data_IF_632613004451
#
_entry.id   IF_632613004451
#
_cell.length_a   1.000
_cell.length_b   1.000
_cell.length_c   1.000
_cell.angle_alpha   90.00
_cell.angle_beta   90.00
_cell.angle_gamma   90.00
#
_symmetry.space_group_name_H-M   'P 1'
#
loop_
_entity.id
_entity.type
_entity.pdbx_description
1 polymer ?
#
# COMPACT_ATOMS: atom_id res chain seq x y z
N UNK A 1 -7.80 19.34 27.06
CA UNK A 1 -7.90 20.39 28.45
C UNK A 1 -7.23 21.67 28.76
N UNK A 2 -7.50 22.62 27.67
CA UNK A 2 -6.99 23.67 27.81
C UNK A 2 -8.21 24.74 27.11
N UNK A 3 -9.23 25.48 28.05
CA UNK A 3 -9.43 26.40 28.66
C UNK A 3 -9.69 27.99 27.63
N UNK A 4 -11.16 28.06 28.00
CA UNK A 4 -11.67 28.93 27.73
C UNK A 4 -10.63 30.29 28.70
N UNK A 5 -10.61 31.56 27.72
CA UNK A 5 -10.85 32.97 28.21
C UNK A 5 -12.07 34.10 27.24
N UNK A 6 -12.95 34.34 28.52
CA UNK A 6 -14.15 35.01 28.29
C UNK A 6 -13.74 36.59 28.53
N UNK A 7 -13.28 37.44 27.85
CA UNK A 7 -12.97 39.01 28.46
C UNK A 7 -14.40 39.37 28.39
N UNK A 8 -15.33 39.52 29.26
CA UNK A 8 -15.94 40.67 29.51
C UNK A 8 -15.32 41.88 30.91
N UNK A 9 -15.51 42.69 30.54
CA UNK A 9 -15.28 44.35 31.45
C UNK A 9 -14.88 45.22 30.57
N UNK A 10 -15.57 46.43 30.58
CA UNK A 10 -16.46 47.21 31.77
C UNK A 10 -16.98 48.10 31.11
N UNK A 11 -18.39 48.19 31.97
CA UNK A 11 -18.87 49.95 31.74
C UNK A 11 -17.84 50.85 32.01
N UNK A 12 -18.06 51.82 30.96
CA UNK A 12 -17.89 53.27 31.59
C UNK A 12 -18.96 54.30 31.07
N UNK A 13 -19.57 55.19 31.56
CA UNK A 13 -21.26 55.57 31.75
C UNK A 13 -20.62 57.10 32.75
N UNK A 14 -20.96 57.83 31.56
CA UNK A 14 -21.12 59.53 32.07
C UNK A 14 -20.18 60.24 31.67
N UNK A 15 -20.33 62.09 31.55
CA UNK A 15 -21.60 62.51 31.73
C UNK A 15 -22.34 63.09 30.18
N UNK A 16 -23.13 63.38 29.87
CA UNK A 16 -23.27 64.61 29.07
C UNK A 16 -22.65 65.74 29.46
N UNK A 17 -21.76 66.45 28.04
CA UNK A 17 -21.47 67.85 27.81
C UNK A 17 -22.42 67.89 26.60
N UNK A 18 -23.29 68.65 26.77
CA UNK A 18 -24.20 69.44 25.59
C UNK A 18 -23.13 71.06 25.73
N UNK A 19 -22.27 70.54 24.58
CA UNK A 19 -21.65 71.50 23.83
C UNK A 19 -21.52 72.07 22.56
N UNK A 20 -22.63 73.02 22.37
CA UNK A 20 -22.97 73.79 21.36
C UNK A 20 -21.76 74.80 21.03
N UNK A 21 -20.68 74.50 20.38
CA UNK A 21 -19.64 74.91 19.88
C UNK A 21 -20.14 76.27 18.99
N UNK A 22 -21.16 76.73 19.46
CA UNK A 22 -21.32 78.05 18.16
C UNK A 22 -19.82 78.81 18.87
N UNK A 23 -19.40 78.91 17.49
CA UNK A 23 -17.93 79.86 17.66
C UNK A 23 -18.56 81.26 17.53
N UNK A 24 -19.15 81.59 18.21
CA UNK A 24 -19.29 83.09 18.03
C UNK A 24 -18.16 84.13 17.66
N UNK A 25 -17.76 84.47 16.82
CA UNK A 25 -16.47 84.93 16.00
C UNK A 25 -17.18 86.33 16.41
N UNK A 26 -16.14 87.12 16.85
CA UNK A 26 -16.54 88.28 17.31
C UNK A 26 -16.87 89.05 16.11
N UNK A 27 -18.00 89.88 15.98
CA UNK A 27 -18.60 91.02 14.79
C UNK A 27 -17.71 92.16 14.52
N UNK A 28 -16.82 92.37 14.37
CA UNK A 28 -15.66 93.08 13.57
C UNK A 28 -16.53 93.32 12.17
N UNK A 29 -16.67 94.48 12.11
CA UNK A 29 -17.57 95.22 11.21
C UNK A 29 -17.94 94.83 9.64
N UNK A 30 -19.00 94.09 9.47
CA UNK A 30 -19.37 94.11 8.27
C UNK A 30 -19.23 94.37 6.77
N UNK A 31 -18.03 93.29 6.16
CA UNK A 31 -17.45 93.64 5.18
C UNK A 31 -17.93 92.52 3.83
N UNK A 32 -18.30 92.89 3.19
CA UNK A 32 -18.66 92.05 1.97
C UNK A 32 -17.05 91.48 1.45
N UNK A 33 -17.19 90.21 1.47
CA UNK A 33 -15.55 89.79 0.64
C UNK A 33 -15.54 89.79 -0.96
N UNK A 34 -14.65 90.23 -1.50
CA UNK A 34 -14.84 90.66 -2.69
C UNK A 34 -14.53 89.47 -3.75
N UNK A 35 -13.77 88.60 -3.16
CA UNK A 35 -13.79 87.53 -4.03
C UNK A 35 -14.78 86.46 -3.56
N UNK A 36 -15.56 85.32 -4.67
CA UNK A 36 -16.10 84.31 -4.14
C UNK A 36 -15.35 83.49 -3.36
N UNK A 37 -16.13 82.78 -2.49
CA UNK A 37 -15.55 81.89 -1.39
C UNK A 37 -15.82 80.66 -2.39
N UNK A 38 -14.84 80.24 -1.92
CA UNK A 38 -14.73 78.91 -3.02
C UNK A 38 -16.11 77.61 -2.35
N UNK A 39 -16.77 77.51 -2.47
CA UNK A 39 -18.15 76.03 -2.32
C UNK A 39 -17.30 75.62 -1.39
N UNK A 40 -18.16 75.39 -0.46
CA UNK A 40 -17.20 74.60 0.81
C UNK A 40 -17.45 72.73 0.22
N UNK A 41 -16.54 72.02 -0.20
CA UNK A 41 -15.85 71.07 -1.08
C UNK A 41 -17.15 70.30 0.32
N UNK A 42 -18.18 69.47 -0.29
CA UNK A 42 -19.14 68.72 0.77
C UNK A 42 -18.76 67.33 0.66
N UNK A 43 -18.13 67.28 1.74
CA UNK A 43 -17.16 65.52 1.96
C UNK A 43 -18.80 64.57 2.32
N UNK A 44 -19.58 64.29 1.51
CA UNK A 44 -20.92 63.03 1.90
C UNK A 44 -20.06 62.38 2.54
N UNK A 45 -20.10 61.99 4.22
CA UNK A 45 -19.93 61.34 4.70
C UNK A 45 -21.21 60.54 4.74
N UNK A 46 -21.07 59.47 4.25
CA UNK A 46 -22.11 58.35 3.66
C UNK A 46 -21.93 57.42 5.46
N UNK A 47 -23.10 57.67 6.19
CA UNK A 47 -23.18 57.52 7.47
C UNK A 47 -24.29 55.88 7.43
N UNK A 48 -23.96 55.05 7.69
CA UNK A 48 -24.81 53.77 7.08
C UNK A 48 -25.67 54.25 8.41
N UNK A 49 -26.80 53.94 7.84
CA UNK A 49 -28.30 53.77 8.38
C UNK A 49 -28.67 52.53 9.22
N UNK A 50 -29.46 52.25 10.22
CA UNK A 50 -29.32 51.74 11.38
C UNK A 50 -29.58 50.78 10.92
N UNK A 51 -30.94 50.48 9.55
CA UNK A 51 -31.23 48.90 9.22
C UNK A 51 -30.07 48.69 8.25
N UNK A 52 -29.20 49.35 7.70
CA UNK A 52 -27.71 49.16 6.87
C UNK A 52 -27.02 48.44 8.26
N UNK A 53 -26.79 49.19 8.78
CA UNK A 53 -26.00 48.40 10.01
C UNK A 53 -26.59 46.83 10.31
N UNK A 54 -27.90 46.58 10.61
CA UNK A 54 -28.21 45.17 10.94
C UNK A 54 -28.58 44.36 9.76
N UNK A 55 -28.78 44.64 8.43
CA UNK A 55 -28.33 43.97 7.35
C UNK A 55 -27.37 43.14 7.46
N UNK A 56 -26.07 44.67 7.35
CA UNK A 56 -25.04 44.34 7.45
C UNK A 56 -24.09 42.90 8.79
N UNK A 57 -24.46 43.65 9.63
CA UNK A 57 -24.40 42.39 10.93
C UNK A 57 -25.13 40.61 10.37
N UNK A 58 -26.30 40.96 9.64
CA UNK A 58 -27.02 39.53 9.63
C UNK A 58 -26.25 38.91 8.55
N UNK A 59 -26.32 39.81 7.21
CA UNK A 59 -25.37 39.09 5.91
C UNK A 59 -24.07 38.42 6.71
N UNK A 60 -23.09 39.59 7.29
CA UNK A 60 -21.80 38.74 7.96
C UNK A 60 -21.83 37.72 8.66
N UNK A 61 -22.97 37.51 9.85
CA UNK A 61 -22.69 36.51 10.52
C UNK A 61 -23.42 35.51 9.75
N UNK A 62 -24.01 34.96 8.61
CA UNK A 62 -24.66 34.22 7.72
C UNK A 62 -23.27 33.81 6.78
N UNK A 63 -22.63 34.76 6.39
CA UNK A 63 -21.19 34.74 5.62
C UNK A 63 -20.47 33.77 6.29
N UNK A 64 -20.45 34.35 7.58
CA UNK A 64 -19.36 33.80 8.43
C UNK A 64 -19.76 32.21 8.81
N UNK A 65 -20.66 32.09 9.46
CA UNK A 65 -21.31 30.69 9.54
C UNK A 65 -21.29 29.67 8.63
N UNK A 66 -22.01 30.11 7.49
CA UNK A 66 -21.48 29.59 6.02
C UNK A 66 -20.21 28.96 5.52
N UNK A 67 -19.40 30.26 5.54
CA UNK A 67 -17.32 29.57 5.50
C UNK A 67 -16.89 29.02 6.39
N UNK A 68 -17.59 29.28 7.55
CA UNK A 68 -17.06 28.17 8.67
C UNK A 68 -17.40 26.64 8.60
N UNK A 69 -18.93 26.65 8.28
CA UNK A 69 -19.48 24.77 7.69
C UNK A 69 -18.95 24.27 6.62
N UNK A 70 -18.23 25.61 5.44
CA UNK A 70 -17.87 24.63 4.92
C UNK A 70 -16.85 24.63 4.59
N UNK A 71 -15.56 25.07 5.81
CA UNK A 71 -14.48 24.88 6.29
C UNK A 71 -14.24 23.37 6.52
N UNK A 72 -15.02 22.87 7.51
CA UNK A 72 -15.04 21.48 8.44
C UNK A 72 -15.46 20.94 7.39
N UNK A 73 -16.36 20.58 6.52
CA UNK A 73 -16.91 19.96 5.56
C UNK A 73 -15.68 19.84 4.40
N UNK A 74 -15.02 20.94 3.77
CA UNK A 74 -14.09 20.89 3.39
C UNK A 74 -12.59 20.11 3.52
N UNK A 75 -12.20 20.26 5.25
CA UNK A 75 -11.26 20.08 6.26
C UNK A 75 -11.69 18.26 6.08
N UNK A 76 -12.73 17.67 6.45
CA UNK A 76 -12.78 16.54 6.06
C UNK A 76 -12.49 15.78 5.14
N UNK A 77 -12.83 16.39 3.45
CA UNK A 77 -12.76 15.94 2.44
C UNK A 77 -10.93 16.17 2.08
N UNK A 78 -10.38 16.73 2.59
CA UNK A 78 -8.84 17.19 3.07
C UNK A 78 -8.27 15.96 3.01
N UNK A 79 -8.78 15.67 4.49
CA UNK A 79 -7.89 14.42 5.61
C UNK A 79 -8.49 12.97 4.42
N UNK A 80 -9.70 12.97 4.00
CA UNK A 80 -10.04 11.67 3.33
C UNK A 80 -8.78 11.78 1.64
N UNK A 81 -9.31 12.67 1.17
CA UNK A 81 -7.97 12.81 -0.13
C UNK A 81 -6.68 12.30 0.62
N UNK A 82 -6.41 12.96 1.70
CA UNK A 82 -4.90 12.73 2.26
C UNK A 82 -4.76 11.21 2.40
N UNK A 83 -5.56 10.35 3.02
CA UNK A 83 -5.64 9.41 3.14
C UNK A 83 -5.53 8.19 1.75
N UNK A 84 -6.50 8.56 1.08
CA UNK A 84 -6.67 8.12 -0.63
C UNK A 84 -5.09 8.05 -1.14
N UNK A 85 -4.28 9.35 -0.88
CA UNK A 85 -3.00 9.94 -1.62
C UNK A 85 -2.36 8.62 -0.56
N UNK A 86 -2.20 8.59 0.56
CA UNK A 86 -1.48 7.71 1.25
C UNK A 86 -2.10 6.37 0.92
N UNK A 87 -2.86 5.65 0.72
CA UNK A 87 -2.63 4.50 0.55
C UNK A 87 -2.93 4.18 -1.47
N UNK A 88 -2.90 5.13 -2.37
CA UNK A 88 -2.68 5.01 -3.21
C UNK A 88 -0.79 5.07 -3.38
N UNK A 89 0.06 6.26 -2.78
CA UNK A 89 1.30 6.13 -2.98
C UNK A 89 2.01 4.64 -2.35
N UNK A 90 1.23 3.86 -1.05
CA UNK A 90 1.82 2.69 -0.84
C UNK A 90 1.26 1.55 -1.77
N UNK A 91 0.62 1.42 -2.21
CA UNK A 91 -0.27 0.49 -3.10
C UNK A 91 1.11 0.58 -4.35
N UNK A 92 1.19 1.56 -4.69
CA UNK A 92 1.99 1.88 -5.71
C UNK A 92 3.29 1.23 -5.24
N UNK A 93 4.05 1.87 -4.37
CA UNK A 93 5.04 1.28 -3.79
C UNK A 93 5.19 -0.27 -3.62
N UNK A 94 4.04 -0.59 -3.32
CA UNK A 94 3.86 -2.49 -2.98
C UNK A 94 3.93 -3.12 -4.40
N UNK A 95 3.05 -2.89 -5.25
CA UNK A 95 3.37 -3.18 -6.64
C UNK A 95 4.74 -3.17 -7.37
N UNK A 96 5.57 -4.13 -7.65
CA UNK A 96 6.92 -3.95 -8.83
C UNK A 96 6.15 -3.91 -10.09
N UNK A 97 7.05 -2.89 -10.77
CA UNK A 97 6.84 -2.31 -12.09
C UNK A 97 7.77 -3.26 -13.03
N UNK A 98 7.88 -4.05 -12.41
CA UNK A 98 8.49 -5.46 -13.32
C UNK A 98 7.23 -6.33 -13.49
N UNK A 99 6.61 -6.43 -13.02
CA UNK A 99 5.65 -7.53 -13.01
C UNK A 99 3.89 -6.68 -13.90
N UNK A 100 3.87 -7.76 -15.17
CA UNK A 100 2.41 -7.68 -15.44
C UNK A 100 1.39 -7.94 -14.94
N UNK A 101 1.00 -6.70 -14.43
CA UNK A 101 -0.11 -6.57 -13.49
C UNK A 101 -1.36 -6.85 -14.30
N UNK A 102 -1.90 -6.36 -15.29
CA UNK A 102 -2.91 -6.46 -15.69
C UNK A 102 -3.86 -7.74 -16.15
N UNK A 103 -3.14 -8.50 -16.46
CA UNK A 103 -3.25 -10.23 -16.46
C UNK A 103 -3.51 -10.88 -15.31
N UNK A 104 -1.92 -10.50 -14.64
CA UNK A 104 -2.37 -11.02 -13.01
C UNK A 104 -3.55 -10.77 -12.54
N UNK A 105 -3.64 -9.81 -11.93
CA UNK A 105 -5.17 -9.49 -10.83
C UNK A 105 -6.39 -10.24 -11.61
N UNK A 106 -6.25 -10.08 -13.03
CA UNK A 106 -7.73 -10.92 -13.28
C UNK A 106 -7.11 -12.83 -13.35
N UNK A 107 -6.20 -12.92 -13.54
CA UNK A 107 -6.13 -14.61 -13.21
C UNK A 107 -5.90 -14.98 -12.06
N UNK A 108 -5.89 -14.15 -10.56
CA UNK A 108 -6.26 -14.30 -9.15
C UNK A 108 -7.71 -13.88 -9.21
N UNK A 109 -8.12 -12.88 -9.52
CA UNK A 109 -9.83 -12.79 -9.44
C UNK A 109 -10.45 -14.19 -10.08
N UNK A 110 -10.23 -14.25 -11.64
CA UNK A 110 -10.64 -16.03 -12.01
C UNK A 110 -10.51 -16.93 -10.76
N UNK A 111 -9.18 -16.95 -10.71
CA UNK A 111 -9.23 -18.58 -9.67
C UNK A 111 -9.53 -18.20 -8.63
N UNK A 112 -9.96 -17.11 -7.88
CA UNK A 112 -10.84 -16.76 -6.14
C UNK A 112 -12.00 -17.14 -6.26
N UNK A 113 -12.74 -16.44 -7.80
CA UNK A 113 -13.85 -16.44 -8.11
C UNK A 113 -14.62 -18.38 -8.58
N UNK A 114 -13.76 -18.70 -9.20
CA UNK A 114 -14.04 -20.18 -9.25
C UNK A 114 -13.67 -21.01 -8.51
N UNK A 115 -12.50 -20.78 -7.03
CA UNK A 115 -12.91 -21.58 -5.79
C UNK A 115 -14.30 -20.83 -5.03
N UNK A 116 -14.89 -19.75 -5.31
CA UNK A 116 -15.89 -19.31 -4.43
C UNK A 116 -17.35 -20.51 -5.32
N UNK A 117 -17.29 -20.74 -7.05
CA UNK A 117 -18.43 -21.42 -7.34
C UNK A 117 -17.87 -22.81 -7.28
N UNK A 118 -16.74 -23.82 -6.80
CA UNK A 118 -16.17 -25.00 -6.54
C UNK A 118 -16.75 -25.20 -4.83
N UNK A 119 -16.78 -24.06 -4.19
CA UNK A 119 -17.19 -24.15 -3.12
C UNK A 119 -18.31 -24.20 -2.31
N UNK A 120 -19.29 -23.31 -3.59
CA UNK A 120 -20.61 -23.13 -3.51
C UNK A 120 -22.20 -23.89 -2.60
N UNK A 121 -21.37 -25.82 -3.18
CA UNK A 121 -21.89 -26.44 -3.19
C UNK A 121 -21.24 -27.82 -1.81
N UNK A 122 -20.57 -26.95 -1.22
CA UNK A 122 -19.95 -27.81 -0.12
C UNK A 122 -20.05 -27.55 1.30
N UNK A 123 -19.51 -28.06 2.51
CA UNK A 123 -19.70 -27.94 3.68
C UNK A 123 -19.72 -26.11 3.74
N UNK A 124 -19.64 -25.39 4.93
CA UNK A 124 -20.04 -23.99 5.44
C UNK A 124 -18.19 -23.73 5.55
N UNK A 125 -17.36 -24.68 6.31
CA UNK A 125 -16.48 -24.13 5.86
C UNK A 125 -15.63 -24.64 4.85
N UNK A 126 -15.53 -25.21 3.77
CA UNK A 126 -14.60 -24.75 2.80
C UNK A 126 -15.28 -23.90 2.03
N UNK A 127 -16.97 -23.06 2.04
CA UNK A 127 -17.09 -21.89 1.49
C UNK A 127 -16.63 -20.72 1.38
N UNK A 128 -16.14 -20.64 3.50
CA UNK A 128 -15.35 -19.49 3.66
C UNK A 128 -14.00 -19.23 3.70
N UNK A 129 -13.32 -20.97 3.19
CA UNK A 129 -11.73 -20.78 3.18
C UNK A 129 -11.32 -21.36 1.71
N UNK A 130 -11.82 -21.75 0.84
CA UNK A 130 -12.08 -22.03 -0.50
C UNK A 130 -11.23 -21.18 -1.45
N UNK A 131 -12.03 -19.80 -1.55
CA UNK A 131 -12.14 -18.67 -1.87
C UNK A 131 -10.73 -17.70 -1.44
N UNK A 132 -10.44 -17.57 -0.50
CA UNK A 132 -9.06 -17.15 0.68
C UNK A 132 -8.35 -17.65 0.07
N UNK A 133 -8.06 -18.80 0.04
CA UNK A 133 -6.98 -20.06 0.22
C UNK A 133 -6.56 -19.98 -1.56
N UNK A 134 -7.58 -19.80 -2.69
CA UNK A 134 -7.12 -19.80 -3.70
C UNK A 134 -6.99 -18.37 -3.90
N UNK A 135 -7.26 -17.17 -3.01
CA UNK A 135 -6.49 -15.64 -3.63
C UNK A 135 -5.19 -15.77 -3.28
N UNK A 136 -5.03 -16.51 -1.89
CA UNK A 136 -3.42 -16.67 -1.37
C UNK A 136 -2.69 -17.39 -2.68
N UNK A 137 -2.88 -18.64 -3.12
CA UNK A 137 -1.92 -19.50 -4.01
C UNK A 137 -2.24 -18.55 -5.01
N UNK A 138 -2.96 -17.81 -5.81
CA UNK A 138 -2.89 -17.56 -6.97
C UNK A 138 -2.18 -16.29 -6.99
N UNK A 139 -2.30 -15.27 -6.04
CA UNK A 139 -1.18 -14.13 -5.61
C UNK A 139 0.06 -14.69 -5.80
N UNK A 140 0.72 -15.52 -5.27
CA UNK A 140 2.21 -16.35 -4.85
C UNK A 140 2.27 -16.52 -6.46
N UNK A 141 1.19 -17.20 -7.21
CA UNK A 141 1.62 -17.87 -8.70
C UNK A 141 1.96 -16.96 -9.27
N UNK A 142 1.00 -15.89 -9.83
CA UNK A 142 0.79 -14.89 -10.92
C UNK A 142 1.74 -13.43 -10.64
N UNK A 143 1.64 -13.01 -9.50
CA UNK A 143 1.88 -12.35 -9.16
C UNK A 143 3.42 -11.89 -7.40
N UNK A 144 4.69 -12.85 -7.98
CA UNK A 144 5.37 -13.26 -6.94
C UNK A 144 6.28 -12.11 -6.21
N UNK A 145 6.79 -10.87 -6.95
CA UNK A 145 6.82 -10.07 -6.48
C UNK A 145 6.12 -9.15 -5.56
N UNK A 146 4.90 -8.81 -6.29
CA UNK A 146 3.73 -8.31 -5.40
C UNK A 146 3.88 -8.61 -4.04
N UNK A 147 3.45 -10.16 -4.09
CA UNK A 147 3.56 -11.13 -2.88
C UNK A 147 4.22 -10.83 -1.80
N UNK A 148 5.78 -10.89 -2.14
CA UNK A 148 6.71 -10.81 -1.15
C UNK A 148 6.86 -9.58 -0.38
N UNK A 149 6.98 -8.47 -1.84
CA UNK A 149 6.77 -6.78 -0.88
C UNK A 149 5.58 -6.76 0.24
N UNK A 150 4.57 -7.23 -0.42
CA UNK A 150 3.13 -7.05 0.47
C UNK A 150 3.35 -8.25 2.12
N UNK A 151 4.12 -8.91 1.87
CA UNK A 151 4.70 -10.16 3.13
C UNK A 151 5.65 -9.26 3.49
N UNK A 152 6.83 -8.43 3.33
CA UNK A 152 7.59 -7.73 3.57
C UNK A 152 6.97 -6.41 4.89
N UNK A 153 5.98 -5.98 3.85
CA UNK A 153 5.24 -4.82 4.50
C UNK A 153 4.86 -5.11 6.06
N UNK A 154 3.73 -6.21 5.94
CA UNK A 154 2.95 -6.95 6.77
C UNK A 154 4.11 -7.29 7.67
N UNK A 155 4.87 -7.92 7.61
CA UNK A 155 6.40 -8.37 8.56
C UNK A 155 6.51 -6.77 9.15
N UNK A 156 6.89 -6.03 8.66
CA UNK A 156 7.22 -4.78 9.22
C UNK A 156 5.96 -3.90 10.33
N UNK A 157 4.80 -5.04 9.75
CA UNK A 157 3.83 -3.41 10.54
C UNK A 157 3.65 -4.29 11.70
N UNK A 158 3.78 -5.60 11.72
CA UNK A 158 3.73 -6.75 12.58
C UNK A 158 4.83 -6.62 13.74
N UNK A 159 6.46 -6.30 13.35
CA UNK A 159 7.45 -5.68 14.00
C UNK A 159 7.01 -4.78 15.00
N UNK A 160 6.63 -3.49 14.11
CA UNK A 160 6.17 -2.01 14.52
C UNK A 160 5.20 -2.07 15.76
N UNK A 161 4.06 -2.79 15.55
CA UNK A 161 2.92 -3.11 16.35
C UNK A 161 2.78 -4.05 17.52
N UNK A 162 3.20 -5.02 17.18
CA UNK A 162 2.96 -6.61 17.55
C UNK A 162 4.59 -7.62 17.42
N UNK A 163 5.30 -6.75 18.39
CA UNK A 163 6.77 -7.47 18.03
C UNK A 163 6.65 -8.83 18.76
N UNK A 164 6.03 -9.27 19.76
CA UNK A 164 5.86 -10.65 20.26
C UNK A 164 5.34 -11.72 19.14
N UNK A 165 3.92 -10.74 18.33
CA UNK A 165 3.46 -12.25 17.23
C UNK A 165 4.90 -12.29 16.06
N UNK A 166 5.68 -11.25 15.98
CA UNK A 166 6.73 -11.12 14.52
C UNK A 166 7.55 -11.64 15.14
N UNK A 167 7.94 -11.97 16.10
CA UNK A 167 9.08 -13.05 16.83
C UNK A 167 8.68 -14.64 16.55
N UNK A 168 7.27 -14.80 17.06
CA UNK A 168 6.18 -16.16 16.87
C UNK A 168 6.55 -16.57 15.54
N UNK A 169 6.29 -15.57 14.60
CA UNK A 169 6.06 -15.34 13.14
C UNK A 169 7.47 -16.06 12.40
N UNK A 170 8.32 -15.49 12.64
CA UNK A 170 9.93 -15.10 11.78
C UNK A 170 10.39 -16.63 12.71
N UNK A 171 9.94 -17.17 13.96
CA UNK A 171 11.08 -18.84 14.46
C UNK A 171 9.62 -20.11 13.82
N UNK A 172 8.45 -19.87 13.27
CA UNK A 172 7.62 -20.64 12.70
C UNK A 172 8.02 -20.88 11.36
N UNK A 173 8.34 -19.47 10.51
CA UNK A 173 8.96 -19.28 8.94
C UNK A 173 10.32 -20.26 9.44
N UNK A 174 11.24 -20.19 9.95
CA UNK A 174 12.54 -20.41 10.71
C UNK A 174 12.27 -22.36 10.39
N UNK A 175 11.03 -22.94 11.11
CA UNK A 175 11.18 -24.07 11.57
C UNK A 175 10.58 -24.61 10.39
N UNK A 176 9.39 -23.73 9.60
CA UNK A 176 9.04 -24.23 8.52
C UNK A 176 10.10 -24.68 7.15
N UNK A 177 10.58 -23.68 7.17
CA UNK A 177 11.95 -23.63 5.93
C UNK A 177 12.74 -24.84 6.58
N UNK A 178 13.04 -24.99 7.40
CA UNK A 178 13.84 -26.08 8.08
C UNK A 178 13.46 -27.16 7.88
N UNK A 179 11.92 -27.79 8.64
CA UNK A 179 11.34 -29.20 7.82
C UNK A 179 11.01 -29.00 6.37
N UNK A 180 10.81 -28.21 5.74
CA UNK A 180 10.78 -28.33 4.05
C UNK A 180 12.82 -28.78 3.45
N UNK A 181 13.46 -28.05 4.17
CA UNK A 181 15.07 -28.90 3.58
C UNK A 181 14.97 -30.29 4.05
N UNK A 182 14.72 -30.43 5.50
CA UNK A 182 14.50 -32.09 5.95
C UNK A 182 13.91 -33.02 5.02
N UNK A 183 12.42 -32.19 4.43
CA UNK A 183 11.82 -33.43 3.96
C UNK A 183 12.27 -33.27 2.21
N UNK A 184 13.17 -32.77 1.94
CA UNK A 184 13.66 -32.55 0.52
C UNK A 184 14.87 -33.81 0.20
N UNK A 185 15.44 -33.24 1.68
CA UNK A 185 16.46 -34.33 2.04
C UNK A 185 16.44 -35.90 2.44
N UNK A 186 15.26 -35.80 3.17
CA UNK A 186 14.73 -37.56 3.14
C UNK A 186 14.18 -37.44 2.20
N UNK A 187 13.52 -37.31 1.05
CA UNK A 187 13.19 -37.41 -0.01
C UNK A 187 14.25 -37.90 -1.25
N UNK A 188 15.23 -36.98 -1.22
CA UNK A 188 16.61 -37.16 -1.94
C UNK A 188 16.92 -38.63 -1.46
N UNK A 189 17.46 -38.96 0.21
CA UNK A 189 18.12 -40.01 0.70
C UNK A 189 17.25 -41.12 0.54
N UNK A 190 15.94 -41.02 0.74
CA UNK A 190 14.82 -42.38 0.68
C UNK A 190 14.88 -42.77 -1.37
N UNK A 191 15.34 -41.98 -1.95
CA UNK A 191 15.26 -42.90 -3.30
C UNK A 191 16.38 -43.14 -3.49
N UNK A 192 17.41 -42.76 -3.01
CA UNK A 192 19.23 -43.32 -2.85
C UNK A 192 19.07 -45.18 -2.22
N UNK A 193 18.32 -44.75 -1.04
CA UNK A 193 18.34 -46.08 -0.13
C UNK A 193 17.16 -47.07 -0.89
N UNK A 194 16.21 -46.60 -1.26
CA UNK A 194 15.21 -47.40 -2.56
C UNK A 194 15.74 -48.14 -3.42
N UNK A 195 16.62 -47.38 -4.00
CA UNK A 195 17.64 -47.54 -5.42
C UNK A 195 18.91 -48.88 -5.04
N UNK A 196 19.24 -48.90 -4.22
CA UNK A 196 20.27 -49.45 -3.13
C UNK A 196 19.50 -50.81 -2.38
N UNK A 197 18.44 -50.87 -1.79
CA UNK A 197 17.62 -51.32 -1.61
C UNK A 197 16.75 -52.78 -2.75
N UNK A 198 16.35 -52.15 -3.55
CA UNK A 198 16.31 -52.62 -5.01
C UNK A 198 17.32 -53.56 -5.39
N UNK A 199 18.43 -52.98 -5.48
CA UNK A 199 19.81 -53.61 -6.04
C UNK A 199 20.02 -54.96 -5.43
N UNK A 200 20.36 -54.66 -3.78
CA UNK A 200 20.13 -55.56 -2.65
C UNK A 200 19.62 -56.84 -2.65
N UNK A 201 18.32 -56.42 -2.77
CA UNK A 201 17.18 -57.47 -2.86
C UNK A 201 17.61 -58.43 -4.17
N UNK A 202 18.13 -57.72 -5.62
CA UNK A 202 17.76 -58.23 -6.71
C UNK A 202 19.07 -59.45 -6.45
N UNK A 203 20.60 -59.15 -5.98
CA UNK A 203 21.43 -59.69 -5.64
C UNK A 203 21.04 -60.91 -4.80
N UNK A 204 21.00 -60.45 -3.46
CA UNK A 204 20.18 -61.80 -2.66
C UNK A 204 19.08 -62.61 -3.34
N UNK A 205 18.36 -62.20 -4.15
CA UNK A 205 17.30 -63.79 -4.98
C UNK A 205 18.25 -64.36 -5.37
N UNK A 206 19.31 -63.36 -6.26
CA UNK A 206 20.42 -63.86 -7.27
C UNK A 206 21.53 -64.77 -6.31
N UNK A 207 21.43 -64.61 -5.02
CA UNK A 207 22.15 -65.48 -4.23
C UNK A 207 21.80 -66.71 -4.05
N UNK A 208 20.52 -66.21 -3.43
CA UNK A 208 19.71 -67.93 -3.17
C UNK A 208 18.86 -68.70 -4.24
N UNK A 209 18.93 -68.43 -5.38
CA UNK A 209 18.49 -68.88 -6.61
C UNK A 209 18.77 -69.32 -7.49
N UNK A 210 20.22 -68.71 -7.68
CA UNK A 210 21.30 -69.33 -8.58
C UNK A 210 21.14 -68.75 -9.83
N UNK A 211 20.01 -67.70 -9.85
CA UNK A 211 19.11 -67.45 -11.35
C UNK A 211 19.58 -65.67 -11.59
N UNK A 212 20.40 -65.39 -12.93
CA UNK A 212 20.75 -64.54 -13.27
C UNK A 212 19.69 -63.86 -14.13
N UNK A 213 18.66 -62.89 -12.93
CA UNK A 213 17.70 -61.95 -12.77
C UNK A 213 18.16 -60.90 -13.27
N UNK A 214 19.08 -60.36 -12.92
CA UNK A 214 20.26 -58.72 -13.25
C UNK A 214 20.45 -58.79 -14.89
N UNK A 215 20.77 -60.39 -15.17
CA UNK A 215 21.19 -60.45 -16.78
C UNK A 215 20.23 -60.84 -17.65
N UNK A 216 19.07 -61.47 -17.42
CA UNK A 216 17.62 -61.74 -17.71
C UNK A 216 16.53 -60.76 -18.15
N UNK A 217 17.17 -59.68 -17.29
CA UNK A 217 15.81 -58.57 -17.17
C UNK A 217 16.88 -57.51 -17.95
N UNK A 218 17.92 -57.28 -18.13
CA UNK A 218 18.16 -56.10 -18.59
C UNK A 218 19.16 -54.90 -18.24
N UNK A 219 18.30 -55.30 -16.82
CA UNK A 219 18.31 -53.79 -15.98
C UNK A 219 20.30 -53.37 -16.22
N UNK A 220 20.78 -54.28 -15.87
CA UNK A 220 22.07 -54.05 -15.98
C UNK A 220 22.57 -53.61 -17.01
N UNK A 221 22.62 -53.40 -18.24
CA UNK A 221 22.77 -52.80 -19.52
C UNK A 221 22.35 -51.71 -19.56
N UNK A 222 20.53 -51.27 -18.91
CA UNK A 222 19.79 -49.97 -19.19
C UNK A 222 20.15 -48.96 -18.65
N UNK A 223 20.57 -49.20 -17.30
CA UNK A 223 21.32 -48.19 -16.42
C UNK A 223 22.48 -47.39 -16.65
N UNK A 224 23.18 -48.34 -17.28
CA UNK A 224 24.67 -48.30 -17.77
C UNK A 224 24.66 -47.03 -18.69
N UNK A 225 23.41 -47.48 -19.87
CA UNK A 225 23.37 -46.72 -21.30
C UNK A 225 22.21 -45.32 -20.62
N UNK A 226 21.77 -45.04 -19.59
CA UNK A 226 20.88 -43.87 -19.52
C UNK A 226 22.04 -43.13 -18.62
N UNK A 227 23.47 -43.95 -17.68
CA UNK A 227 24.26 -43.23 -17.29
C UNK A 227 25.16 -42.41 -17.93
N UNK A 228 25.47 -43.33 -18.99
CA UNK A 228 26.71 -42.63 -20.05
C UNK A 228 25.87 -41.64 -20.92
N UNK A 229 24.27 -41.98 -21.36
CA UNK A 229 24.02 -41.10 -22.40
C UNK A 229 23.66 -39.20 -21.49
N UNK A 230 23.39 -39.72 -20.49
CA UNK A 230 23.15 -38.57 -19.28
C UNK A 230 24.51 -37.74 -19.36
N UNK A 231 25.65 -38.26 -19.28
CA UNK A 231 26.84 -37.95 -18.77
C UNK A 231 27.17 -36.96 -20.44
N UNK A 232 27.11 -37.78 -21.26
CA UNK A 232 27.88 -37.18 -22.41
C UNK A 232 26.41 -36.27 -22.59
N UNK A 233 25.15 -36.25 -22.18
CA UNK A 233 24.52 -34.84 -22.52
C UNK A 233 24.87 -33.56 -21.41
N UNK A 234 25.50 -34.28 -20.27
CA UNK A 234 25.89 -33.14 -19.40
C UNK A 234 27.31 -32.68 -19.70
N UNK A 235 28.35 -33.57 -20.04
CA UNK A 235 29.34 -32.99 -20.79
C UNK A 235 29.38 -31.65 -21.85
N UNK A 236 28.79 -32.31 -22.88
CA UNK A 236 27.98 -31.70 -24.05
C UNK A 236 27.14 -30.27 -23.69
N UNK A 237 26.39 -30.61 -22.86
CA UNK A 237 25.82 -29.11 -22.22
C UNK A 237 26.82 -28.24 -21.75
N UNK A 238 28.07 -28.95 -21.42
CA UNK A 238 29.64 -27.84 -20.12
C UNK A 238 29.93 -27.13 -21.35
N UNK A 239 30.55 -28.15 -22.51
CA UNK A 239 31.17 -27.79 -23.60
C UNK A 239 30.34 -26.79 -24.28
N UNK A 240 29.09 -26.52 -24.46
CA UNK A 240 28.59 -25.98 -25.42
C UNK A 240 28.24 -24.59 -24.39
N UNK A 241 28.29 -24.29 -22.99
CA UNK A 241 28.77 -23.33 -22.17
C UNK A 241 30.12 -22.79 -21.72
N UNK A 242 31.27 -23.15 -22.17
CA UNK A 242 32.29 -22.88 -22.07
C UNK A 242 33.12 -22.37 -23.62
N UNK A 243 32.11 -22.36 -24.91
CA UNK A 243 32.46 -21.87 -26.11
C UNK A 243 30.79 -21.27 -26.46
N UNK A 244 31.07 -19.71 -26.53
CA UNK A 244 31.41 -18.53 -26.79
C UNK A 244 31.37 -17.02 -25.98
N UNK A 245 32.81 -16.84 -25.76
CA UNK A 245 32.90 -15.50 -25.57
C UNK A 245 34.37 -14.73 -25.61
N UNK A 246 34.42 -15.30 -26.73
CA UNK A 246 36.07 -14.21 -27.54
C UNK A 246 35.69 -14.22 -28.85
N UNK A 247 34.68 -13.03 -29.30
CA UNK A 247 34.85 -12.15 -30.55
C UNK A 247 34.19 -11.00 -30.47
N UNK A 248 34.50 -9.81 -29.82
CA UNK A 248 33.85 -8.37 -29.58
C UNK A 248 35.44 -7.81 -29.39
N UNK A 249 36.66 -7.85 -30.15
CA UNK A 249 37.43 -6.92 -30.38
C UNK A 249 38.61 -6.91 -31.34
N UNK A 250 38.32 -6.80 -32.46
CA UNK A 250 39.53 -5.79 -33.10
C UNK A 250 38.53 -5.77 -34.69
N UNK A 251 38.48 -4.09 -34.87
CA UNK A 251 38.75 -3.16 -35.54
C UNK A 251 38.29 -3.98 -37.25
N UNK A 252 37.11 -3.10 -37.86
CA UNK A 252 37.68 -2.24 -39.21
C UNK A 252 35.82 -1.67 -39.37
#
# INVERSE_FOLDING_TARGET
MYATLARKSLLKAAPLVAGTAVVLVEKERDKLPIYPISSPDIVLLDTPSTLERQIGTVRKTFTETYSDAYSQVQGVVSKWIGVEHAIESRVKALISPTESITPGILYVGIATLSGSIIARNRLLVTRLILPPTLLVLSMNHFLPQTTANVSEYFGSLEDTYFPTFAQKHAVANAHTRMSWDMLKDSTANGKQKFDAGVETAVDKIQESTGLKIREAMGWGKSVTEKVESKVLDAVKAVEKKEEPSKTDEKSV
#
